data_IF_675264501555
#
_entry.id   IF_675264501555
#
_cell.length_a   1.000
_cell.length_b   1.000
_cell.length_c   1.000
_cell.angle_alpha   90.00
_cell.angle_beta   90.00
_cell.angle_gamma   90.00
#
_symmetry.space_group_name_H-M   'P 1'
#
loop_
_entity.id
_entity.type
_entity.pdbx_description
1 polymer ?
#
# COMPACT_ATOMS: atom_id res chain seq x y z
N UNK A 1 -7.96 -30.49 33.92
CA UNK A 1 -7.66 -28.95 33.74
C UNK A 1 -7.62 -28.72 31.92
N UNK A 2 -8.00 -28.75 31.66
CA UNK A 2 -7.77 -28.86 30.08
C UNK A 2 -7.28 -27.46 29.33
N UNK A 3 -6.21 -27.68 29.19
CA UNK A 3 -5.10 -26.18 28.80
C UNK A 3 -6.18 -25.66 27.70
N UNK A 4 -6.43 -24.38 27.13
CA UNK A 4 -7.06 -23.92 26.28
C UNK A 4 -6.34 -24.39 25.14
N UNK A 5 -6.87 -24.99 23.95
CA UNK A 5 -6.31 -25.16 22.79
C UNK A 5 -5.75 -23.67 21.90
N UNK A 6 -4.91 -23.53 21.83
CA UNK A 6 -4.10 -22.50 20.95
C UNK A 6 -4.22 -23.17 19.55
N UNK A 7 -4.78 -22.57 18.50
CA UNK A 7 -4.98 -23.12 17.59
C UNK A 7 -4.07 -22.63 16.74
N UNK A 8 -2.71 -22.87 16.29
CA UNK A 8 -1.69 -22.54 15.24
C UNK A 8 -1.85 -21.18 14.81
N UNK A 9 -1.02 -20.67 14.82
CA UNK A 9 -1.37 -19.15 13.75
C UNK A 9 -1.36 -19.86 12.36
N UNK A 10 -2.16 -19.03 11.56
CA UNK A 10 -2.84 -19.32 10.60
C UNK A 10 -1.71 -19.00 9.49
N UNK A 11 -1.49 -19.85 8.61
CA UNK A 11 -0.50 -19.51 7.38
C UNK A 11 -0.73 -18.62 6.98
N UNK A 12 -2.10 -17.69 6.10
CA UNK A 12 -2.47 -17.20 5.29
C UNK A 12 -2.34 -15.59 6.19
N UNK A 13 -2.71 -15.65 7.65
CA UNK A 13 -2.27 -14.47 7.85
C UNK A 13 -0.50 -13.96 8.33
N UNK A 14 0.31 -15.29 8.41
CA UNK A 14 1.48 -15.15 8.26
C UNK A 14 2.16 -14.76 6.77
N UNK A 15 1.66 -15.20 5.61
CA UNK A 15 2.07 -14.82 4.68
C UNK A 15 1.27 -13.20 4.22
N UNK A 16 0.64 -12.69 4.66
CA UNK A 16 0.13 -11.54 4.72
C UNK A 16 0.77 -10.32 5.01
N UNK A 17 1.20 -11.00 6.47
CA UNK A 17 2.01 -10.39 7.32
C UNK A 17 3.75 -10.17 6.62
N UNK A 18 3.66 -11.13 5.87
CA UNK A 18 5.26 -10.70 4.86
C UNK A 18 4.69 -9.96 4.14
N UNK A 19 3.67 -9.86 3.29
CA UNK A 19 3.58 -9.08 1.84
C UNK A 19 3.52 -7.79 2.47
N UNK A 20 3.15 -7.50 3.67
CA UNK A 20 2.66 -5.90 4.33
C UNK A 20 4.21 -5.38 5.06
N UNK A 21 5.18 -6.21 5.24
CA UNK A 21 6.50 -6.00 5.90
C UNK A 21 7.25 -5.21 4.41
N UNK A 22 7.44 -6.35 3.28
CA UNK A 22 8.01 -5.75 1.81
C UNK A 22 7.33 -4.67 1.47
N UNK A 23 5.75 -4.54 1.27
CA UNK A 23 5.43 -3.15 0.99
C UNK A 23 5.72 -2.31 2.04
N UNK A 24 6.12 -1.99 2.88
CA UNK A 24 6.56 -0.98 4.09
C UNK A 24 8.01 -0.56 3.34
N UNK A 25 8.60 -1.65 2.85
CA UNK A 25 10.15 -1.55 2.61
C UNK A 25 10.32 -0.92 1.36
N UNK A 26 9.02 -1.53 0.58
CA UNK A 26 9.35 -1.29 -1.29
C UNK A 26 8.93 0.29 -0.93
N UNK A 27 7.99 0.65 0.11
CA UNK A 27 7.33 2.41 -0.13
C UNK A 27 8.71 3.19 0.69
N UNK A 28 9.94 2.63 1.26
CA UNK A 28 10.82 3.48 1.46
C UNK A 28 11.70 3.31 0.47
N UNK A 29 12.08 2.15 -0.25
CA UNK A 29 12.53 2.41 -1.74
C UNK A 29 12.31 3.07 -2.52
N UNK A 30 10.62 3.06 -2.52
CA UNK A 30 10.16 4.44 -3.62
C UNK A 30 10.83 5.67 -3.78
N UNK A 31 11.01 6.04 -2.28
CA UNK A 31 10.88 7.43 -2.16
C UNK A 31 12.76 7.72 -1.55
N UNK A 32 13.12 6.93 -1.35
CA UNK A 32 14.61 7.01 -1.52
C UNK A 32 15.63 7.17 -2.68
N UNK A 33 15.24 6.18 -3.63
CA UNK A 33 15.80 5.50 -5.21
C UNK A 33 15.12 6.46 -5.70
N UNK A 34 13.94 7.36 -6.22
CA UNK A 34 13.51 8.40 -6.70
C UNK A 34 14.08 9.49 -7.24
N UNK A 35 15.01 9.61 -8.52
CA UNK A 35 15.50 10.93 -8.43
C UNK A 35 14.25 11.83 -8.29
N UNK A 36 15.07 13.27 -7.93
CA UNK A 36 13.94 14.35 -7.76
C UNK A 36 14.61 15.67 -8.30
N UNK A 37 15.22 15.26 -9.56
CA UNK A 37 15.82 16.73 -10.57
C UNK A 37 14.54 17.35 -10.96
N UNK A 38 14.59 18.40 -10.83
CA UNK A 38 14.01 19.46 -11.80
C UNK A 38 13.28 19.07 -12.84
N UNK A 39 11.78 18.28 -13.25
CA UNK A 39 11.55 17.91 -13.71
C UNK A 39 10.61 18.78 -15.46
N UNK A 40 11.64 20.20 -15.23
CA UNK A 40 11.13 20.76 -16.50
C UNK A 40 12.70 21.28 -17.21
N UNK A 41 13.69 20.33 -16.53
CA UNK A 41 14.75 20.32 -17.70
C UNK A 41 15.13 19.45 -17.91
N UNK A 42 16.30 19.48 -18.98
CA UNK A 42 16.99 18.05 -19.65
C UNK A 42 17.86 16.99 -18.36
N UNK A 43 18.35 17.64 -17.41
CA UNK A 43 18.62 16.88 -16.41
C UNK A 43 17.41 15.81 -15.53
N UNK A 44 16.26 17.13 -15.49
CA UNK A 44 14.86 15.92 -15.33
C UNK A 44 14.23 15.00 -16.28
N UNK A 45 14.64 15.37 -17.56
CA UNK A 45 13.86 14.32 -18.63
C UNK A 45 14.99 12.95 -18.45
N UNK A 46 16.59 12.94 -18.12
CA UNK A 46 17.14 11.47 -18.07
C UNK A 46 16.89 11.23 -16.88
N UNK A 47 16.59 11.78 -16.08
CA UNK A 47 15.69 11.08 -14.95
C UNK A 47 15.10 10.41 -14.87
N UNK A 48 13.76 10.27 -15.72
CA UNK A 48 12.72 10.33 -16.14
C UNK A 48 13.30 8.74 -17.15
N UNK A 49 14.50 9.14 -18.30
CA UNK A 49 15.20 7.77 -18.61
C UNK A 49 15.75 6.45 -17.75
N UNK A 50 16.15 6.96 -16.47
CA UNK A 50 16.79 6.40 -15.86
C UNK A 50 16.57 5.22 -15.06
N UNK A 51 17.43 3.91 -14.63
CA UNK A 51 16.70 3.34 -14.05
C UNK A 51 16.35 3.06 -12.73
N UNK A 52 16.55 4.26 -11.98
CA UNK A 52 16.54 4.36 -10.56
C UNK A 52 14.91 5.01 -10.41
N UNK A 53 14.58 5.93 -11.32
CA UNK A 53 13.14 5.94 -11.82
C UNK A 53 12.16 5.17 -12.40
N UNK A 54 12.80 4.16 -12.74
CA UNK A 54 11.88 2.64 -12.96
C UNK A 54 11.37 1.99 -11.76
N UNK A 55 13.05 1.48 -10.96
CA UNK A 55 12.62 0.97 -10.08
C UNK A 55 12.23 0.99 -8.60
N UNK A 56 12.09 2.73 -8.26
CA UNK A 56 11.50 3.22 -7.59
C UNK A 56 9.95 3.44 -7.85
N UNK A 57 9.42 3.70 -9.29
CA UNK A 57 7.83 3.26 -9.67
C UNK A 57 7.03 1.88 -9.58
N UNK A 58 8.15 0.95 -9.45
CA UNK A 58 7.99 -0.31 -9.86
C UNK A 58 7.64 -0.68 -8.30
N UNK A 59 8.58 -0.20 -7.11
CA UNK A 59 8.56 -0.63 -5.96
C UNK A 59 7.31 -0.12 -5.69
N UNK A 60 6.70 1.29 -5.99
CA UNK A 60 5.54 1.45 -5.12
C UNK A 60 4.33 0.72 -6.07
N UNK A 61 4.85 -0.03 -7.22
CA UNK A 61 3.34 -0.54 -7.57
C UNK A 61 3.29 -1.75 -7.16
N UNK A 62 4.41 -2.54 -6.69
CA UNK A 62 4.73 -4.16 -6.28
C UNK A 62 3.46 -3.49 -4.59
N UNK A 63 4.13 -2.22 -4.09
CA UNK A 63 3.68 -2.07 -2.56
C UNK A 63 2.13 -1.81 -2.92
N UNK A 64 1.76 -0.86 -3.64
CA UNK A 64 0.13 -0.74 -3.96
C UNK A 64 -0.38 -2.08 -4.30
N UNK A 65 0.07 -3.10 -4.18
CA UNK A 65 -0.18 -4.56 -4.95
C UNK A 65 -0.40 -5.37 -3.35
N UNK A 66 0.58 -5.10 -2.59
CA UNK A 66 0.71 -6.14 -1.77
C UNK A 66 -0.04 -5.35 -0.19
N UNK A 67 -0.40 -4.25 -0.31
CA UNK A 67 -1.42 -3.73 0.71
C UNK A 67 -2.39 -4.42 1.08
N UNK A 68 -3.15 -4.28 -0.28
CA UNK A 68 -4.62 -4.70 -0.23
C UNK A 68 -4.59 -6.20 -0.38
N UNK A 69 -3.40 -7.25 -0.77
CA UNK A 69 -3.43 -8.55 -0.42
C UNK A 69 -3.52 -9.01 0.94
N UNK A 70 -2.59 -8.08 1.76
CA UNK A 70 -2.62 -8.24 3.10
C UNK A 70 -3.74 -7.99 3.93
N UNK A 71 -4.78 -7.21 3.43
CA UNK A 71 -6.36 -6.72 4.00
C UNK A 71 -7.10 -8.11 3.50
N UNK A 72 -6.96 -8.36 2.31
CA UNK A 72 -7.57 -10.24 1.88
C UNK A 72 -6.77 -11.15 2.96
N UNK A 73 -5.67 -10.86 3.61
CA UNK A 73 -5.38 -12.07 4.26
C UNK A 73 -6.19 -12.24 5.73
N UNK A 74 -6.45 -10.95 6.03
CA UNK A 74 -7.01 -9.88 7.43
C UNK A 74 -8.30 -10.54 7.14
N UNK A 75 -9.19 -10.30 5.65
CA UNK A 75 -10.11 -11.10 5.87
C UNK A 75 -10.73 -11.90 6.50
N UNK A 76 -9.55 -13.44 5.60
CA UNK A 76 -9.54 -15.10 5.78
C UNK A 76 -9.11 -14.66 7.59
N UNK A 77 -8.72 -14.31 8.23
CA UNK A 77 -8.20 -14.35 9.51
C UNK A 77 -9.58 -13.77 10.84
N UNK A 78 -10.56 -13.22 10.25
CA UNK A 78 -11.77 -12.56 10.45
C UNK A 78 -12.89 -13.56 10.32
N UNK A 79 -12.69 -14.48 9.36
CA UNK A 79 -13.83 -15.09 8.90
C UNK A 79 -14.48 -15.76 9.71
N UNK A 80 -16.47 -15.79 9.76
CA UNK A 80 -16.90 -16.31 10.93
C UNK A 80 -17.28 -15.27 11.88
N UNK A 81 -16.37 -14.09 11.84
CA UNK A 81 -16.91 -12.87 12.78
C UNK A 81 -17.29 -11.72 12.43
N UNK A 82 -17.91 -11.06 13.29
CA UNK A 82 -18.46 -9.56 12.72
C UNK A 82 -18.02 -8.92 12.12
N UNK A 83 -16.22 -8.94 11.96
CA UNK A 83 -15.61 -7.69 11.68
C UNK A 83 -15.23 -8.24 10.28
N UNK A 84 -15.94 -9.41 9.71
CA UNK A 84 -15.23 -10.35 8.11
C UNK A 84 -15.95 -9.18 7.26
N UNK A 85 -17.15 -8.48 7.42
CA UNK A 85 -17.64 -7.80 6.47
C UNK A 85 -16.89 -6.07 6.14
N UNK A 86 -16.38 -5.74 7.29
CA UNK A 86 -15.17 -4.31 7.00
C UNK A 86 -14.15 -5.23 6.24
N UNK A 87 -13.62 -6.13 6.68
CA UNK A 87 -12.21 -6.72 6.23
C UNK A 87 -12.20 -6.62 4.54
N UNK A 88 -13.52 -7.85 4.00
CA UNK A 88 -14.25 -7.59 3.38
C UNK A 88 -13.96 -6.42 2.02
N UNK A 89 -14.75 -5.48 2.45
CA UNK A 89 -14.73 -4.04 1.60
C UNK A 89 -13.84 -3.32 2.20
N UNK A 90 -12.89 -3.31 2.81
CA UNK A 90 -11.36 -2.73 2.74
C UNK A 90 -10.00 -3.08 1.81
N UNK A 91 -10.96 -4.63 1.75
CA UNK A 91 -9.91 -5.64 0.45
C UNK A 91 -10.19 -5.25 -0.44
N UNK A 92 -11.49 -5.34 -0.88
CA UNK A 92 -12.08 -5.12 -2.24
C UNK A 92 -12.21 -3.32 -2.55
N UNK A 93 -12.16 -2.48 -1.92
CA UNK A 93 -11.57 -1.11 -1.99
C UNK A 93 -10.56 -0.79 -2.34
N UNK A 94 -9.26 -1.61 -1.30
CA UNK A 94 -7.86 -1.37 -1.75
C UNK A 94 -7.90 -1.91 -2.81
N UNK A 95 -8.38 -3.13 -3.62
CA UNK A 95 -8.35 -3.50 -5.13
C UNK A 95 -8.47 -3.01 -5.79
N UNK A 96 -9.31 -1.96 -6.15
CA UNK A 96 -10.21 -0.91 -6.85
C UNK A 96 -9.09 0.26 -6.45
N UNK A 97 -8.94 0.61 -5.31
CA UNK A 97 -8.20 1.81 -5.63
C UNK A 97 -6.55 1.70 -6.09
N UNK A 98 -5.67 0.42 -5.19
CA UNK A 98 -4.44 0.29 -6.01
C UNK A 98 -4.74 -0.30 -7.69
N UNK A 99 -5.84 -0.62 -7.77
CA UNK A 99 -5.67 -0.76 -9.49
C UNK A 99 -6.13 0.68 -10.00
N UNK A 100 -6.70 0.93 -10.10
CA UNK A 100 -6.80 2.86 -10.14
C UNK A 100 -5.47 3.87 -10.54
N UNK A 101 -4.40 3.32 -8.98
CA UNK A 101 -3.45 4.43 -9.09
C UNK A 101 -2.21 3.89 -9.64
N UNK A 102 -2.61 2.30 -9.93
CA UNK A 102 -1.17 1.86 -10.44
C UNK A 102 -1.47 2.00 -11.64
N UNK A 103 -2.37 2.37 -12.43
CA UNK A 103 -2.37 2.39 -14.00
C UNK A 103 -1.47 4.14 -14.68
N UNK A 104 -1.39 4.96 -13.34
CA UNK A 104 -0.73 6.33 -13.28
C UNK A 104 0.56 5.96 -13.35
N UNK A 105 0.70 5.29 -11.80
CA UNK A 105 2.52 4.88 -11.65
C UNK A 105 2.94 3.91 -13.36
N UNK A 106 2.45 3.14 -13.82
CA UNK A 106 2.41 2.79 -15.19
C UNK A 106 2.69 3.65 -16.38
N UNK A 107 2.17 4.75 -16.68
CA UNK A 107 2.66 5.48 -17.63
C UNK A 107 3.54 6.46 -17.03
N UNK A 108 3.72 6.22 -15.73
CA UNK A 108 5.27 7.16 -15.21
C UNK A 108 6.61 6.18 -15.78
N UNK A 109 6.43 4.84 -15.17
CA UNK A 109 7.61 3.82 -15.65
C UNK A 109 7.76 4.23 -16.93
N UNK A 110 6.89 3.67 -17.98
CA UNK A 110 7.02 3.69 -19.40
C UNK A 110 6.61 4.76 -20.31
N UNK A 111 5.51 5.78 -19.89
CA UNK A 111 5.64 6.62 -20.79
C UNK A 111 6.61 7.59 -20.57
N UNK A 112 6.89 8.34 -19.39
CA UNK A 112 8.11 8.95 -18.81
C UNK A 112 9.35 8.76 -19.63
N UNK A 113 9.76 7.56 -19.38
CA UNK A 113 11.37 6.87 -19.86
C UNK A 113 11.18 6.84 -21.36
N UNK A 114 10.42 6.45 -22.54
CA UNK A 114 10.53 6.71 -23.59
C UNK A 114 10.35 8.48 -23.97
N UNK A 115 9.69 9.72 -23.66
CA UNK A 115 9.31 10.86 -23.53
C UNK A 115 10.86 11.58 -22.95
N UNK A 116 11.50 11.10 -21.65
CA UNK A 116 12.75 11.00 -21.29
C UNK A 116 14.14 11.13 -22.01
N UNK A 117 14.33 9.72 -22.96
CA UNK A 117 15.16 9.04 -23.84
C UNK A 117 14.96 9.72 -24.71
N UNK A 118 13.71 10.35 -25.29
CA UNK A 118 13.88 11.56 -26.50
C UNK A 118 14.02 12.77 -26.10
N UNK A 119 13.24 13.03 -25.33
CA UNK A 119 14.11 14.64 -24.90
C UNK A 119 16.03 14.64 -24.63
N UNK A 120 16.02 13.89 -24.28
CA UNK A 120 18.03 14.10 -24.15
C UNK A 120 18.42 13.53 -25.54
N UNK A 121 18.12 12.47 -26.32
CA UNK A 121 18.46 12.26 -27.31
C UNK A 121 18.16 13.69 -28.70
N UNK A 122 17.17 14.31 -28.25
CA UNK A 122 17.05 15.55 -29.39
C UNK A 122 17.53 17.06 -28.93
N UNK A 123 18.21 16.77 -27.60
CA UNK A 123 18.61 18.00 -26.45
C UNK A 123 17.45 18.75 -26.28
N UNK A 124 16.34 18.42 -26.06
CA UNK A 124 14.84 19.46 -26.24
C UNK A 124 14.34 19.39 -25.25
N UNK A 125 14.53 19.97 -24.04
CA UNK A 125 13.88 19.70 -22.74
C UNK A 125 12.15 19.96 -22.74
N UNK A 126 11.78 20.67 -24.32
CA UNK A 126 10.21 21.43 -24.29
C UNK A 126 9.10 19.89 -24.19
N UNK A 127 10.39 18.66 -24.64
CA UNK A 127 9.54 17.30 -24.71
C UNK A 127 8.45 16.90 -23.33
N UNK A 128 9.64 17.43 -21.96
CA UNK A 128 8.63 17.10 -20.78
C UNK A 128 7.49 17.75 -20.43
N UNK A 129 6.93 18.88 -21.41
CA UNK A 129 5.74 19.53 -21.10
C UNK A 129 4.86 18.24 -21.87
N UNK A 130 5.08 16.97 -22.79
CA UNK A 130 4.20 15.94 -22.42
C UNK A 130 4.39 15.18 -21.69
N UNK A 131 5.10 15.33 -20.95
CA UNK A 131 4.63 14.30 -19.50
C UNK A 131 3.97 14.59 -18.86
N UNK A 132 4.35 16.48 -18.85
CA UNK A 132 3.26 17.06 -17.52
C UNK A 132 1.87 16.92 -18.17
N UNK A 133 1.90 16.93 -19.15
CA UNK A 133 0.20 17.27 -20.11
C UNK A 133 -0.53 15.93 -19.69
N UNK A 134 -0.21 15.00 -19.62
CA UNK A 134 -0.79 13.50 -19.15
C UNK A 134 -0.63 13.34 -17.83
N UNK A 135 0.04 13.92 -16.91
CA UNK A 135 -0.03 13.64 -15.53
C UNK A 135 -1.05 14.54 -14.93
N UNK A 136 -1.40 15.81 -15.82
CA UNK A 136 -2.08 16.40 -15.32
C UNK A 136 -3.04 16.71 -16.35
N UNK A 137 -3.32 15.99 -16.80
CA UNK A 137 -4.83 15.85 -17.84
C UNK A 137 -5.81 15.28 -16.56
N UNK A 138 -6.85 15.74 -17.25
CA UNK A 138 -8.33 15.91 -16.14
C UNK A 138 -8.62 14.34 -15.65
N UNK A 139 -8.33 13.52 -16.73
CA UNK A 139 -9.00 12.38 -16.87
C UNK A 139 -8.21 11.50 -15.60
N UNK A 140 -6.57 11.32 -16.08
CA UNK A 140 -5.37 11.14 -15.44
C UNK A 140 -5.51 10.91 -13.90
N UNK A 141 -5.83 12.25 -13.45
CA UNK A 141 -5.43 12.84 -11.91
C UNK A 141 -6.91 12.79 -11.56
N UNK A 142 -7.86 12.97 -11.79
CA UNK A 142 -8.87 12.39 -11.49
C UNK A 142 -9.09 10.90 -10.78
N UNK A 143 -8.63 9.59 -11.98
CA UNK A 143 -8.20 8.64 -11.47
C UNK A 143 -7.64 8.64 -10.47
N UNK A 144 -6.24 8.99 -10.46
CA UNK A 144 -5.32 9.12 -9.94
C UNK A 144 -5.82 9.14 -8.28
N UNK A 145 -6.23 10.29 -7.87
CA UNK A 145 -7.09 11.15 -6.62
C UNK A 145 -8.32 10.03 -6.49
N UNK A 146 -9.21 9.41 -6.92
CA UNK A 146 -9.96 8.70 -6.65
C UNK A 146 -9.33 7.20 -6.26
N UNK A 147 -8.41 6.48 -6.88
CA UNK A 147 -7.45 5.49 -6.57
C UNK A 147 -7.02 5.88 -4.83
N UNK A 148 -5.85 7.11 -4.78
CA UNK A 148 -5.62 6.99 -3.52
C UNK A 148 -6.88 7.96 -2.59
N UNK A 149 -7.54 8.24 -3.18
CA UNK A 149 -8.81 8.16 -1.69
C UNK A 149 -9.64 7.03 -1.44
N UNK A 150 -9.47 6.12 -2.32
CA UNK A 150 -10.03 4.71 -1.83
C UNK A 150 -9.18 3.89 -1.17
N UNK A 151 -7.73 3.79 -1.47
CA UNK A 151 -6.21 3.41 -0.36
C UNK A 151 -6.58 4.00 0.85
N UNK A 152 -6.85 5.22 0.90
CA UNK A 152 -7.06 5.46 2.50
C UNK A 152 -8.00 5.26 3.22
N UNK A 153 -9.71 4.94 1.95
CA UNK A 153 -10.49 4.81 2.74
C UNK A 153 -10.07 2.86 3.21
N UNK A 154 -9.71 2.12 2.35
CA UNK A 154 -9.37 0.55 2.67
C UNK A 154 -8.44 0.59 3.52
N UNK A 155 -7.59 1.41 4.34
CA UNK A 155 -6.57 1.61 5.16
C UNK A 155 -7.41 1.84 6.59
N UNK A 156 -8.29 3.00 6.19
CA UNK A 156 -9.12 3.45 7.36
C UNK A 156 -10.39 2.29 8.20
N UNK A 157 -10.59 1.50 6.72
CA UNK A 157 -11.65 0.38 7.21
C UNK A 157 -11.03 -0.75 7.67
N UNK A 158 -9.38 -1.64 7.24
CA UNK A 158 -8.59 -1.84 7.97
C UNK A 158 -8.24 -1.77 9.64
N UNK A 159 -8.20 -0.59 9.94
CA UNK A 159 -7.96 -0.06 11.10
C UNK A 159 -9.48 -0.29 11.87
N UNK A 160 -10.20 -0.17 11.65
CA UNK A 160 -11.76 -0.35 11.89
C UNK A 160 -11.72 -1.98 12.42
N UNK A 161 -11.63 -2.92 11.57
CA UNK A 161 -11.58 -4.22 11.54
C UNK A 161 -10.47 -4.72 12.46
N UNK A 162 -9.77 -4.03 12.48
CA UNK A 162 -8.38 -4.54 13.63
C UNK A 162 -8.91 -4.11 15.13
N UNK A 163 -9.43 -2.46 15.11
CA UNK A 163 -9.73 -1.90 16.76
C UNK A 163 -10.71 -3.02 17.10
N UNK A 164 -11.58 -3.21 16.18
CA UNK A 164 -12.92 -4.16 16.51
C UNK A 164 -12.71 -5.54 17.26
N UNK A 165 -11.46 -6.23 16.07
CA UNK A 165 -11.38 -7.95 16.53
C UNK A 165 -11.01 -8.47 17.74
N UNK A 166 -10.29 -7.62 18.82
CA UNK A 166 -9.63 -8.47 19.75
C UNK A 166 -8.76 -9.21 20.01
N UNK A 167 -8.54 -9.76 18.25
CA UNK A 167 -7.25 -10.53 18.19
C UNK A 167 -5.98 -10.37 17.55
N UNK A 168 -5.85 -8.74 16.68
CA UNK A 168 -4.50 -8.37 16.68
C UNK A 168 -5.00 -7.18 17.44
N UNK A 169 -3.58 -6.35 18.05
CA UNK A 169 -3.61 -4.96 18.60
C UNK A 169 -4.12 -3.87 17.71
N UNK A 170 -4.84 -3.74 18.87
CA UNK A 170 -6.26 -2.52 18.23
C UNK A 170 -5.36 -1.29 17.62
N UNK A 171 -4.13 -0.80 18.51
CA UNK A 171 -2.99 0.56 17.87
C UNK A 171 -2.15 0.18 16.54
N UNK A 172 -2.39 -0.96 15.95
CA UNK A 172 -1.14 -0.84 15.09
C UNK A 172 -1.57 -1.28 14.04
N UNK A 173 -2.60 -1.00 13.37
CA UNK A 173 -3.34 -0.52 12.10
C UNK A 173 -3.26 1.02 12.03
N UNK A 174 -3.43 1.84 12.86
CA UNK A 174 -3.76 3.36 12.92
C UNK A 174 -3.12 4.02 12.41
N UNK A 175 -1.31 3.91 12.56
CA UNK A 175 -0.15 4.78 12.17
C UNK A 175 -0.26 4.12 10.07
N UNK A 176 -0.63 3.19 9.73
CA UNK A 176 -0.53 3.23 7.97
C UNK A 176 -1.75 3.52 7.88
N UNK A 177 -3.09 3.71 8.39
CA UNK A 177 -3.84 4.23 8.04
C UNK A 177 -3.80 5.55 7.90
N UNK A 178 -3.45 6.12 8.76
CA UNK A 178 -2.69 8.03 8.80
C UNK A 178 -2.02 7.96 7.99
N UNK A 179 -0.74 7.14 7.79
CA UNK A 179 0.19 7.18 6.43
C UNK A 179 -0.56 7.09 4.81
N UNK A 180 -1.47 6.29 4.62
CA UNK A 180 -2.26 5.95 3.63
C UNK A 180 -3.20 7.21 3.32
N UNK A 181 -3.84 8.05 4.71
CA UNK A 181 -4.54 9.09 4.71
C UNK A 181 -3.86 10.57 3.89
N UNK A 182 -2.25 10.27 4.44
CA UNK A 182 -1.35 11.11 4.22
C UNK A 182 -0.79 11.28 2.41
N UNK A 183 -0.96 10.05 1.62
CA UNK A 183 -0.66 9.28 0.61
C UNK A 183 -0.93 11.07 -0.55
N UNK A 184 -2.45 11.42 -0.64
CA UNK A 184 -2.55 12.30 -1.41
C UNK A 184 -1.54 13.53 -1.16
N UNK A 185 -1.59 14.23 0.13
CA UNK A 185 -0.97 15.15 0.57
C UNK A 185 0.60 15.34 0.20
N UNK A 186 1.02 13.94 0.18
CA UNK A 186 2.63 13.77 0.41
C UNK A 186 3.23 14.35 -0.54
N UNK A 187 2.55 14.19 -1.87
CA UNK A 187 3.04 14.51 -3.66
C UNK A 187 3.44 16.36 -2.97
N UNK A 188 2.92 17.10 -2.32
CA UNK A 188 2.98 18.11 -1.98
C UNK A 188 4.55 18.40 -1.00
N UNK A 189 4.75 17.64 -0.32
CA UNK A 189 5.70 17.53 1.05
C UNK A 189 7.07 18.07 0.11
N UNK A 190 8.20 18.75 0.56
CA UNK A 190 9.50 18.42 0.19
C UNK A 190 10.01 17.52 0.45
N UNK A 191 11.10 17.10 -0.77
CA UNK A 191 12.01 15.83 -0.44
C UNK A 191 12.15 15.74 1.02
N UNK A 192 12.29 16.31 2.11
CA UNK A 192 12.77 15.79 3.46
C UNK A 192 11.06 14.79 4.01
N UNK A 193 9.91 15.81 3.38
CA UNK A 193 8.90 15.25 4.11
C UNK A 193 8.77 13.51 3.06
N UNK A 194 9.20 13.47 2.20
CA UNK A 194 8.24 12.75 1.48
C UNK A 194 9.66 11.77 1.50
N UNK A 195 10.39 11.48 2.38
CA UNK A 195 11.64 10.58 2.79
C UNK A 195 10.99 10.38 3.93
N UNK A 196 10.45 11.47 4.70
CA UNK A 196 9.82 10.74 6.37
C UNK A 196 8.05 10.24 5.74
N UNK A 197 7.49 10.45 5.49
CA UNK A 197 6.63 9.56 4.41
C UNK A 197 6.77 8.44 4.41
N UNK A 198 8.19 8.17 3.58
CA UNK A 198 8.30 6.27 2.79
C UNK A 198 8.45 5.91 4.58
N UNK A 199 9.38 6.40 5.20
CA UNK A 199 9.67 6.11 6.63
C UNK A 199 8.37 5.99 7.39
N UNK A 200 7.59 6.51 7.36
CA UNK A 200 6.25 5.51 8.37
C UNK A 200 5.74 5.07 8.15
N UNK A 201 5.32 5.11 6.56
CA UNK A 201 4.38 3.73 5.81
C UNK A 201 5.71 2.66 6.30
N UNK A 202 6.66 3.15 6.27
CA UNK A 202 7.72 1.66 6.39
C UNK A 202 7.50 0.89 7.75
N UNK A 203 7.36 2.12 8.34
CA UNK A 203 7.43 1.74 10.03
C UNK A 203 5.97 1.00 10.03
N UNK A 204 5.29 1.90 9.61
CA UNK A 204 3.68 1.61 10.26
C UNK A 204 3.40 -0.12 9.59
N UNK A 205 3.77 -0.15 8.49
CA UNK A 205 3.36 -1.64 8.26
C UNK A 205 3.96 -2.42 8.96
N UNK A 206 5.40 -2.90 9.21
CA UNK A 206 6.23 -3.40 10.05
C UNK A 206 5.52 -3.51 11.23
N UNK A 207 4.85 -2.10 12.27
CA UNK A 207 4.13 -2.76 13.40
C UNK A 207 2.86 -3.42 12.80
N UNK A 208 2.24 -3.76 11.91
CA UNK A 208 0.87 -4.16 11.76
C UNK A 208 1.09 -5.65 11.26
N UNK A 209 2.68 -5.72 10.55
CA UNK A 209 2.89 -7.32 9.93
C UNK A 209 3.21 -7.75 11.41
N UNK A 210 3.86 -7.43 12.34
CA UNK A 210 4.25 -8.25 13.67
C UNK A 210 3.07 -8.09 14.33
N UNK A 211 1.71 -7.36 14.21
CA UNK A 211 0.70 -7.57 15.24
C UNK A 211 -0.28 -8.98 15.06
N UNK A 212 -0.06 -9.23 13.32
CA UNK A 212 -0.04 -9.94 12.48
C UNK A 212 0.01 -11.44 13.18
N UNK A 213 1.63 -11.20 12.98
CA UNK A 213 2.79 -12.40 13.14
C UNK A 213 2.06 -12.90 14.33
N UNK A 214 1.81 -12.17 15.38
CA UNK A 214 1.58 -12.57 16.76
C UNK A 214 -0.09 -12.90 17.65
N UNK A 215 -0.85 -12.72 16.40
CA UNK A 215 -2.30 -12.55 16.36
C UNK A 215 -2.76 -14.21 16.53
N UNK A 216 -3.63 -14.94 17.54
CA UNK A 216 -4.04 -15.64 17.70
C UNK A 216 -5.87 -15.59 16.83
N UNK A 217 -6.38 -16.34 16.28
CA UNK A 217 -7.12 -17.18 15.37
C UNK A 217 -8.41 -17.20 16.74
N UNK A 218 -9.77 -16.23 16.55
CA UNK A 218 -10.64 -15.90 17.35
C UNK A 218 -11.16 -17.19 17.69
N UNK A 219 -11.61 -18.04 18.35
CA UNK A 219 -12.26 -19.35 18.62
C UNK A 219 -13.63 -18.50 18.37
N UNK A 220 -14.37 -19.90 17.14
CA UNK A 220 -16.06 -19.59 17.10
C UNK A 220 -16.58 -20.37 18.12
N UNK A 221 -17.22 -19.60 18.76
CA UNK A 221 -18.36 -19.84 19.96
C UNK A 221 -19.16 -20.52 19.69
N UNK A 222 -19.47 -20.97 18.17
CA UNK A 222 -20.62 -21.99 17.82
C UNK A 222 -19.89 -23.69 18.06
N UNK A 223 -18.32 -23.66 18.10
CA UNK A 223 -17.83 -25.12 18.24
C UNK A 223 -17.77 -25.70 19.53
N UNK A 224 -18.55 -25.22 20.37
CA UNK A 224 -18.35 -25.18 22.05
C UNK A 224 -19.64 -26.53 22.39
N UNK A 225 -20.68 -27.32 21.58
CA UNK A 225 -21.09 -28.01 22.06
C UNK A 225 -20.90 -29.29 21.79
N UNK A 226 -19.86 -29.91 21.25
CA UNK A 226 -19.57 -31.45 20.70
C UNK A 226 -18.50 -32.02 21.86
N UNK A 227 -17.98 -31.60 22.36
CA UNK A 227 -16.64 -31.70 23.41
C UNK A 227 -17.32 -32.63 24.50
N UNK A 228 -18.42 -32.24 24.62
CA UNK A 228 -19.09 -32.64 26.11
C UNK A 228 -20.03 -33.85 26.44
N UNK A 229 -20.06 -34.47 25.14
CA UNK A 229 -20.44 -36.03 24.82
C UNK A 229 -19.19 -36.81 24.19
N UNK A 230 -18.42 -37.07 25.06
CA UNK A 230 -17.62 -38.80 24.96
C UNK A 230 -16.90 -38.55 26.48
#
# INVERSE_FOLDING_TARGET
>A
MSLPQTSQPDPRTRTGAIGLALAGILFVLYEFVAPREDQTTLEGAESWASAAWSFAHIAAIIGLILIPLTYGALRGHFEGTRNEKTAFLAATTGYIGSALTISYYGAEVYGLKAIGARAVADGDASLTEVGEAFRMDSVAATIFAIGLALIALAAILIAVAVWRSGTVNRWSAIPLAAAMVLYLPHFYFPYAGRLAWGVLVGLSALILAWAMFSARRPINAEAAPQLQKA
#
